data_IF_679730121836
#
_entry.id   IF_679730121836
#
_cell.length_a   1.000
_cell.length_b   1.000
_cell.length_c   1.000
_cell.angle_alpha   90.00
_cell.angle_beta   90.00
_cell.angle_gamma   90.00
#
_symmetry.space_group_name_H-M   'P 1'
#
loop_
_entity.id
_entity.type
_entity.pdbx_description
1 polymer ?
#
# COMPACT_ATOMS: atom_id res chain seq x y z
N UNK A 1 7.66 -1.27 -23.17
CA UNK A 1 7.02 -2.01 -22.42
C UNK A 1 6.87 -1.37 -20.57
N UNK A 2 5.83 -0.53 -20.35
CA UNK A 2 5.69 -0.19 -19.11
C UNK A 2 5.30 -1.54 -18.46
N UNK A 3 5.67 -1.82 -17.53
CA UNK A 3 5.45 -3.11 -16.53
C UNK A 3 4.83 -2.86 -15.53
N UNK A 4 3.67 -3.27 -15.54
CA UNK A 4 2.76 -3.70 -14.34
C UNK A 4 3.12 -4.87 -13.70
N UNK A 5 3.62 -4.29 -12.26
CA UNK A 5 4.14 -5.01 -11.33
C UNK A 5 3.07 -5.81 -10.13
N UNK A 6 3.12 -6.89 -10.25
CA UNK A 6 1.98 -7.51 -9.43
C UNK A 6 3.02 -8.03 -8.00
N UNK A 7 2.29 -7.40 -6.90
CA UNK A 7 3.75 -7.56 -5.57
C UNK A 7 2.78 -7.80 -4.63
N UNK A 8 3.04 -8.58 -3.31
CA UNK A 8 2.45 -8.55 -2.32
C UNK A 8 2.50 -7.81 -1.24
N UNK A 9 1.97 -7.33 -0.48
CA UNK A 9 1.74 -6.55 1.21
C UNK A 9 2.60 -7.84 2.04
N UNK A 10 3.71 -7.85 1.77
CA UNK A 10 4.47 -8.63 3.23
C UNK A 10 4.17 -7.86 4.94
N UNK A 11 4.23 -6.24 5.08
CA UNK A 11 4.28 -5.67 6.22
C UNK A 11 3.57 -4.46 5.60
N UNK A 12 2.96 -3.73 6.81
CA UNK A 12 2.96 -2.50 6.76
C UNK A 12 2.91 -1.69 8.29
N UNK A 13 4.16 -0.63 8.18
CA UNK A 13 4.62 -0.11 8.94
C UNK A 13 4.26 1.15 9.42
N UNK A 14 3.35 1.68 10.51
CA UNK A 14 2.90 2.64 10.66
C UNK A 14 3.99 3.98 10.89
N UNK A 15 4.30 4.78 10.29
CA UNK A 15 5.09 5.51 10.62
C UNK A 15 5.02 6.21 12.18
N UNK A 16 5.40 5.58 13.26
CA UNK A 16 5.10 6.33 14.99
C UNK A 16 5.65 8.00 14.95
N UNK A 17 4.47 8.79 14.27
CA UNK A 17 4.48 9.88 14.20
C UNK A 17 4.63 10.31 16.03
N UNK A 18 4.71 9.21 16.87
CA UNK A 18 4.88 9.98 18.45
C UNK A 18 3.58 10.64 18.65
N UNK A 19 4.09 11.03 20.12
CA UNK A 19 2.86 11.99 20.90
C UNK A 19 2.88 13.54 20.02
N UNK A 20 3.80 13.61 19.03
CA UNK A 20 3.76 14.76 18.18
C UNK A 20 2.38 15.03 17.27
N UNK A 21 1.16 15.56 17.69
CA UNK A 21 0.33 15.44 17.04
C UNK A 21 0.43 16.14 15.47
N UNK A 22 0.12 15.21 14.05
CA UNK A 22 0.30 15.73 13.33
C UNK A 22 -0.17 17.21 13.10
N UNK A 23 0.37 18.29 11.85
CA UNK A 23 0.07 19.30 12.07
C UNK A 23 -1.56 19.55 11.35
N UNK A 24 -2.37 20.05 11.47
CA UNK A 24 -4.11 19.82 11.40
C UNK A 24 -3.78 20.02 9.73
N UNK A 25 -4.41 18.97 9.60
CA UNK A 25 -4.73 18.90 7.53
C UNK A 25 -3.26 17.61 6.88
N UNK A 26 -2.54 17.49 7.82
CA UNK A 26 -1.32 16.28 7.70
C UNK A 26 -2.04 15.11 7.09
N UNK A 27 -1.92 14.46 6.13
CA UNK A 27 -2.14 13.23 5.96
C UNK A 27 -1.16 11.95 6.67
N UNK A 28 -1.47 11.53 7.96
CA UNK A 28 -0.52 9.92 8.31
C UNK A 28 0.10 9.72 7.04
N UNK A 29 1.26 9.07 6.65
CA UNK A 29 1.77 8.42 5.60
C UNK A 29 2.44 6.93 6.41
N UNK A 30 2.10 6.20 6.11
CA UNK A 30 2.86 4.31 6.42
C UNK A 30 3.90 3.98 5.23
N UNK A 31 4.38 3.21 5.72
CA UNK A 31 5.89 2.33 4.74
C UNK A 31 5.12 1.25 4.70
N UNK A 32 4.56 0.75 3.41
CA UNK A 32 4.23 -0.47 3.18
C UNK A 32 5.54 -1.44 2.35
N UNK A 33 5.67 -2.49 2.95
CA UNK A 33 6.87 -3.30 2.52
C UNK A 33 5.90 -4.44 1.32
N UNK A 34 6.62 -4.72 -0.12
CA UNK A 34 5.81 -5.38 -1.02
C UNK A 34 7.19 -6.33 -1.23
N UNK A 35 6.50 -7.31 -1.57
CA UNK A 35 7.83 -8.08 -2.05
C UNK A 35 6.82 -8.69 -3.48
N UNK A 36 7.98 -9.07 -4.58
CA UNK A 36 7.93 -9.72 -5.66
C UNK A 36 7.58 -11.50 -5.71
N UNK A 37 7.09 -12.29 -6.80
CA UNK A 37 7.17 -13.25 -6.82
C UNK A 37 8.62 -14.18 -6.52
N UNK A 38 9.68 -12.96 -7.40
CA UNK A 38 11.35 -13.45 -7.22
C UNK A 38 11.39 -13.26 -5.53
N UNK A 39 10.76 -12.86 -4.45
CA UNK A 39 10.88 -12.82 -3.15
C UNK A 39 11.77 -11.18 -3.12
N UNK A 40 11.93 -10.20 -3.77
CA UNK A 40 12.11 -9.13 -4.04
C UNK A 40 11.68 -7.42 -2.99
N UNK A 41 12.28 -7.73 -1.76
CA UNK A 41 11.51 -7.05 -1.68
C UNK A 41 11.66 -5.48 -1.74
N UNK A 42 10.70 -4.82 -1.76
CA UNK A 42 10.36 -3.12 -1.54
C UNK A 42 9.20 -2.23 -1.25
N UNK A 43 9.57 -0.79 -0.95
CA UNK A 43 9.25 -0.15 0.37
C UNK A 43 8.32 0.65 -0.39
N UNK A 44 7.25 1.16 0.06
CA UNK A 44 6.25 2.05 -0.59
C UNK A 44 6.40 3.34 0.80
N UNK A 45 6.05 4.45 0.13
CA UNK A 45 5.68 5.63 1.55
C UNK A 45 4.20 5.57 1.21
N UNK A 46 2.67 6.02 1.38
CA UNK A 46 1.68 5.58 1.18
C UNK A 46 0.88 6.72 2.40
N UNK A 47 -0.12 7.22 1.63
CA UNK A 47 -1.35 7.36 2.89
C UNK A 47 -1.93 6.52 3.29
N UNK A 48 -2.34 6.58 4.93
CA UNK A 48 -2.37 5.62 6.09
C UNK A 48 -3.96 5.71 5.25
N UNK A 49 -4.66 6.58 4.59
CA UNK A 49 -6.43 6.36 4.15
C UNK A 49 -5.90 5.60 3.18
N UNK A 50 -5.06 5.79 1.95
CA UNK A 50 -4.97 4.70 0.93
C UNK A 50 -4.99 3.33 1.64
N UNK A 51 -3.98 2.75 2.49
CA UNK A 51 -4.05 1.51 2.90
C UNK A 51 -4.26 0.72 4.13
N UNK A 52 -5.50 1.74 4.46
CA UNK A 52 -5.96 1.36 6.02
C UNK A 52 -6.93 0.01 5.40
N UNK A 53 -7.34 -0.15 4.30
CA UNK A 53 -7.34 -1.81 4.02
C UNK A 53 -7.02 -2.80 3.64
N UNK A 54 -5.64 -2.42 3.59
CA UNK A 54 -4.80 -3.18 3.01
C UNK A 54 -4.30 -3.82 4.22
N UNK A 55 -3.79 -5.65 3.97
CA UNK A 55 -3.31 -6.16 5.05
C UNK A 55 -2.11 -7.42 4.38
N UNK A 56 -1.29 -7.53 5.39
CA UNK A 56 -0.15 -9.05 5.13
C UNK A 56 -0.95 -9.61 3.91
N UNK A 57 -0.51 -10.38 3.18
CA UNK A 57 -0.81 -11.10 2.07
C UNK A 57 -1.92 -10.70 1.16
N UNK A 58 -1.81 -9.01 0.75
CA UNK A 58 -2.75 -8.44 -0.26
C UNK A 58 -2.01 -8.09 -1.28
N UNK A 59 -2.48 -8.58 -2.44
CA UNK A 59 -1.74 -8.21 -3.59
C UNK A 59 -2.46 -6.68 -4.14
N UNK A 60 -1.05 -6.27 -4.62
CA UNK A 60 -0.69 -4.61 -5.07
C UNK A 60 -0.55 -4.83 -7.15
N UNK A 61 -1.26 -4.34 -7.23
CA UNK A 61 -0.39 -4.02 -9.04
C UNK A 61 0.53 -2.31 -9.15
N UNK A 62 1.41 -2.71 -8.80
CA UNK A 62 2.21 -1.24 -9.13
C UNK A 62 1.92 -1.11 -11.43
N UNK A 63 1.01 0.20 -11.18
CA UNK A 63 0.96 0.94 -12.53
C UNK A 63 2.50 1.20 -12.99
N UNK A 64 2.24 2.27 -14.17
CA UNK A 64 3.26 3.02 -14.79
C UNK A 64 3.00 4.11 -14.25
N UNK A 65 2.26 4.55 -13.45
CA UNK A 65 2.39 5.98 -13.02
C UNK A 65 3.19 5.72 -11.76
N UNK A 66 3.49 4.62 -11.61
CA UNK A 66 3.44 4.59 -9.90
C UNK A 66 2.70 4.72 -9.03
N UNK A 67 1.11 4.58 -9.28
CA UNK A 67 0.43 4.24 -8.29
C UNK A 67 0.33 3.02 -8.20
N UNK A 68 0.54 2.51 -6.68
CA UNK A 68 -0.15 1.07 -6.33
C UNK A 68 -1.39 1.16 -5.87
N UNK A 69 -2.44 0.03 -6.27
CA UNK A 69 -3.63 -0.63 -6.44
C UNK A 69 -4.15 -1.80 -6.14
N UNK A 70 -4.79 -1.82 -4.84
CA UNK A 70 -5.02 -3.51 -4.38
C UNK A 70 -5.74 -4.58 -5.32
N UNK A 71 -5.24 -5.24 -6.38
CA UNK A 71 -5.50 -6.62 -6.80
C UNK A 71 -6.40 -7.39 -6.29
N UNK A 72 -7.46 -6.94 -6.67
CA UNK A 72 -8.89 -7.82 -6.05
C UNK A 72 -9.69 -7.35 -4.92
N UNK A 73 -10.19 -6.33 -5.03
CA UNK A 73 -11.72 -6.14 -4.54
C UNK A 73 -12.93 -6.32 -5.59
N UNK A 74 -12.64 -7.68 -5.71
CA UNK A 74 -14.24 -8.01 -5.88
C UNK A 74 -15.06 -6.71 -5.30
N UNK A 75 -15.19 -5.44 -6.00
CA UNK A 75 -16.53 -4.78 -5.55
C UNK A 75 -17.70 -5.55 -5.27
N UNK A 76 -17.95 -5.75 -4.19
CA UNK A 76 -19.45 -6.65 -3.76
C UNK A 76 -20.43 -6.13 -3.84
N UNK A 77 -20.92 -5.16 -4.83
CA UNK A 77 -21.78 -4.11 -5.20
C UNK A 77 -23.09 -5.13 -6.03
N UNK A 78 -23.93 -5.24 -5.41
CA UNK A 78 -25.40 -5.96 -5.60
C UNK A 78 -25.37 -7.39 -4.67
N UNK A 79 -26.46 -6.83 -3.97
CA UNK A 79 -27.42 -6.43 -4.16
C UNK A 79 -28.52 -5.68 -3.21
#
# INVERSE_FOLDING_TARGET
>A
MQNEELLTVRDILDDDYGCEELPLGAEPMVTVILTDDHGAERSLRLADSQTRTWRPGDRIMLGADGVPLRAGTESHGGT
#
